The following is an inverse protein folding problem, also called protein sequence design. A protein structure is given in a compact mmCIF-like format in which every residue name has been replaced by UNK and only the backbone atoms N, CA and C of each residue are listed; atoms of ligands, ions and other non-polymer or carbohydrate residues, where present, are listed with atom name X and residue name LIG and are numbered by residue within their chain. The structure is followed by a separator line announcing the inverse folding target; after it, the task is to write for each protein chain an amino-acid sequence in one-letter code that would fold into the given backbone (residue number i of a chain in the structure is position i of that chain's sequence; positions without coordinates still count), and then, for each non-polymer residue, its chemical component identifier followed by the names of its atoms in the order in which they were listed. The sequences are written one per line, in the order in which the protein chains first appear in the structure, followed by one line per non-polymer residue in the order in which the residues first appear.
data_IF_058012909682
#
_entry.id   IF_058012909682
#
_cell.length_a   1.000
_cell.length_b   1.000
_cell.length_c   1.000
_cell.angle_alpha   90.00
_cell.angle_beta   90.00
_cell.angle_gamma   90.00
#
_symmetry.space_group_name_H-M   'P 1'
#
loop_
_entity.id
_entity.type
_entity.pdbx_description
1 polymer ?
#
# COMPACT_ATOMS: atom_id res chain seq x y z
N UNK A 1 36.32 7.13 5.83
CA UNK A 1 37.32 5.99 6.30
C UNK A 1 38.10 7.13 7.09
N UNK A 2 38.65 6.59 8.44
CA UNK A 2 39.17 7.44 9.09
C UNK A 2 40.67 6.63 9.62
N UNK A 3 41.65 6.99 9.48
CA UNK A 3 43.48 6.62 9.88
C UNK A 3 43.65 7.17 11.22
N UNK A 4 44.24 6.54 12.12
CA UNK A 4 44.83 7.13 13.31
C UNK A 4 45.82 7.88 13.19
N UNK A 5 45.64 9.11 14.26
CA UNK A 5 46.86 10.03 14.00
C UNK A 5 48.54 10.04 13.92
N UNK A 6 49.11 8.27 14.40
CA UNK A 6 50.22 7.47 14.31
C UNK A 6 50.51 7.44 12.41
N UNK A 7 49.54 7.44 11.86
CA UNK A 7 49.50 7.00 10.64
C UNK A 7 49.61 8.00 9.53
N UNK A 8 48.90 9.40 9.82
CA UNK A 8 49.42 10.41 9.04
C UNK A 8 50.32 10.88 8.32
N UNK A 9 51.85 10.55 9.19
CA UNK A 9 53.12 10.57 8.10
C UNK A 9 53.31 9.96 7.06
N UNK A 10 52.92 8.32 7.31
CA UNK A 10 52.92 7.34 6.23
C UNK A 10 51.93 7.46 4.78
N UNK A 11 50.45 7.80 4.74
CA UNK A 11 49.64 7.96 4.26
C UNK A 11 49.61 8.52 2.96
N UNK A 12 49.84 7.49 1.64
CA UNK A 12 49.54 7.88 0.78
C UNK A 12 48.72 8.32 0.08
N UNK A 13 48.63 9.15 -0.93
CA UNK A 13 46.59 9.05 -1.85
C UNK A 13 46.54 7.90 -2.54
N UNK A 14 47.68 6.97 -2.81
CA UNK A 14 47.36 6.06 -3.59
C UNK A 14 46.64 4.92 -2.52
N UNK A 15 47.38 4.64 -1.59
CA UNK A 15 46.78 4.11 0.13
C UNK A 15 45.35 4.47 0.17
N UNK A 16 44.85 5.83 0.24
CA UNK A 16 43.74 6.27 0.80
C UNK A 16 42.59 5.67 -0.45
N UNK A 17 43.34 5.90 -1.55
CA UNK A 17 42.58 5.05 -2.63
C UNK A 17 42.33 3.90 -2.93
N UNK A 18 43.18 2.92 -2.67
CA UNK A 18 43.35 1.41 -2.57
C UNK A 18 41.84 1.53 -1.72
N UNK A 19 42.45 1.89 -0.35
CA UNK A 19 41.43 1.44 1.24
C UNK A 19 39.97 2.00 0.60
N UNK A 20 39.54 2.73 -0.06
CA UNK A 20 38.65 3.42 -1.02
C UNK A 20 37.76 1.96 -1.65
N UNK A 21 38.57 1.90 -2.55
CA UNK A 21 38.51 0.79 -3.42
C UNK A 21 37.73 -0.54 -2.45
N UNK A 22 38.51 -1.19 -1.94
CA UNK A 22 38.64 -2.07 -1.79
C UNK A 22 37.10 -2.04 -0.36
N UNK A 23 36.85 -1.17 0.55
CA UNK A 23 35.52 -0.38 0.86
C UNK A 23 34.51 -0.62 0.36
N UNK A 24 34.41 0.37 -1.12
CA UNK A 24 33.23 -0.31 -2.07
C UNK A 24 33.23 -1.45 -2.48
N UNK A 25 34.21 -2.03 -2.82
CA UNK A 25 34.23 -3.71 -3.16
C UNK A 25 33.37 -4.59 -2.06
N UNK A 26 33.67 -4.00 -0.75
CA UNK A 26 32.64 -4.95 0.38
C UNK A 26 31.58 -4.85 0.51
N UNK A 27 31.06 -3.45 0.20
CA UNK A 27 29.59 -2.96 0.00
C UNK A 27 28.56 -3.44 -0.98
N UNK A 28 29.68 -4.55 -1.74
CA UNK A 28 28.92 -5.06 -3.29
C UNK A 28 28.46 -3.66 -4.08
N UNK A 29 29.00 -2.66 -4.20
CA UNK A 29 28.98 -1.62 -4.61
C UNK A 29 29.96 -1.05 -5.74
N UNK A 30 30.75 -1.79 -6.25
CA UNK A 30 32.11 -1.79 -7.53
C UNK A 30 31.06 -1.30 -8.86
N UNK A 31 29.98 -1.66 -8.86
CA UNK A 31 29.16 -1.38 -9.97
C UNK A 31 28.41 0.22 -9.96
N UNK A 32 28.63 0.99 -9.09
CA UNK A 32 27.99 2.32 -8.46
C UNK A 32 28.96 3.52 -8.98
N UNK A 33 28.40 4.41 -9.57
CA UNK A 33 28.96 5.97 -9.39
C UNK A 33 29.33 6.28 -7.64
N UNK A 34 30.56 6.65 -7.46
CA UNK A 34 31.30 7.35 -5.86
C UNK A 34 31.97 8.73 -6.18
N UNK A 35 31.46 9.60 -5.56
CA UNK A 35 31.91 10.98 -5.23
C UNK A 35 33.20 10.27 -3.77
N UNK A 36 34.07 10.90 -4.11
CA UNK A 36 35.45 10.89 -2.83
C UNK A 36 36.26 12.01 -2.69
N UNK A 37 36.10 12.35 -1.27
CA UNK A 37 36.65 13.22 -0.72
C UNK A 37 37.34 12.94 0.49
N UNK A 38 38.78 13.44 -0.05
CA UNK A 38 40.60 12.92 1.47
C UNK A 38 40.19 14.22 1.85
N UNK A 39 41.19 14.21 3.07
CA UNK A 39 41.06 15.07 3.67
C UNK A 39 42.43 14.61 5.41
N UNK A 40 43.22 15.39 4.97
CA UNK A 40 44.63 15.12 5.52
C UNK A 40 45.12 16.44 6.57
N UNK A 41 43.64 17.37 6.46
CA UNK A 41 44.10 18.49 7.19
C UNK A 41 43.73 18.71 8.88
N UNK A 42 43.09 17.33 8.46
CA UNK A 42 43.00 17.33 10.76
C UNK A 42 43.98 16.10 11.07
N UNK A 43 44.12 16.34 12.86
CA UNK A 43 44.70 15.13 13.02
C UNK A 43 44.30 14.09 12.98
N UNK A 44 43.66 13.29 12.45
CA UNK A 44 43.43 12.19 12.00
C UNK A 44 42.73 11.93 10.32
N UNK A 45 43.79 11.75 9.29
CA UNK A 45 43.57 11.81 8.57
C UNK A 45 42.08 10.82 7.99
N UNK A 46 41.47 11.21 6.74
CA UNK A 46 40.02 10.86 6.80
C UNK A 46 39.49 10.96 5.38
N UNK A 47 38.61 9.83 4.75
CA UNK A 47 38.08 9.93 3.82
C UNK A 47 36.35 9.45 3.35
N UNK A 48 35.69 10.45 2.80
CA UNK A 48 34.38 10.46 2.65
C UNK A 48 33.73 10.32 1.27
N UNK A 49 33.37 9.02 1.33
CA UNK A 49 33.28 8.21 0.24
C UNK A 49 31.55 8.40 -0.16
N UNK A 50 30.84 9.46 -1.27
CA UNK A 50 29.23 9.40 -1.47
C UNK A 50 28.88 8.73 -2.30
N UNK A 51 28.16 6.98 -2.15
CA UNK A 51 27.64 6.63 -3.18
C UNK A 51 26.61 6.34 -3.87
N UNK A 52 26.35 6.28 -5.15
CA UNK A 52 24.75 6.33 -5.93
C UNK A 52 24.36 4.92 -5.55
N UNK A 53 22.93 5.02 -4.80
CA UNK A 53 22.82 3.76 -4.31
C UNK A 53 21.76 3.06 -5.44
N UNK A 54 21.86 3.72 -6.80
CA UNK A 54 20.70 3.47 -7.77
C UNK A 54 21.83 2.71 -8.72
N UNK A 55 21.77 1.23 -9.18
CA UNK A 55 22.44 1.17 -10.22
C UNK A 55 22.36 1.43 -11.36
N UNK A 56 23.48 2.28 -12.02
CA UNK A 56 23.41 2.05 -13.79
C UNK A 56 22.23 1.76 -14.76
N UNK A 57 23.17 0.34 -14.60
CA UNK A 57 22.77 -0.46 -15.09
C UNK A 57 21.45 -1.28 -15.14
N UNK A 58 20.70 -1.31 -14.25
CA UNK A 58 19.72 -2.16 -13.75
C UNK A 58 18.43 -1.42 -13.40
N UNK A 59 19.19 0.01 -12.83
CA UNK A 59 18.40 0.66 -11.38
C UNK A 59 17.91 0.38 -10.35
N UNK A 60 18.15 -1.08 -9.78
CA UNK A 60 18.01 -1.73 -8.88
C UNK A 60 18.91 -0.67 -7.76
N UNK A 61 17.70 -0.71 -6.56
CA UNK A 61 18.82 -0.03 -5.47
C UNK A 61 20.01 -1.35 -4.45
N UNK A 62 21.45 -0.35 -4.20
CA UNK A 62 22.06 -1.11 -3.39
C UNK A 62 21.39 -1.11 -1.78
N UNK A 63 21.46 -2.60 -1.14
CA UNK A 63 21.16 -2.80 -0.25
C UNK A 63 21.85 -2.59 0.80
N UNK A 64 21.02 -1.18 2.07
CA UNK A 64 21.68 -0.89 2.72
C UNK A 64 22.13 -1.66 4.60
N UNK A 65 21.75 -3.20 3.94
CA UNK A 65 21.73 -3.83 5.17
C UNK A 65 22.96 -4.20 5.73
N UNK A 66 23.69 -4.65 7.37
CA UNK A 66 24.86 -4.59 7.23
C UNK A 66 25.77 -4.12 6.75
N UNK A 67 25.90 -2.99 6.43
CA UNK A 67 26.97 -2.01 6.08
C UNK A 67 28.06 -1.74 7.13
N UNK A 68 28.03 -0.92 7.77
CA UNK A 68 28.68 -0.96 9.58
C UNK A 68 29.53 -2.23 9.35
N UNK A 69 28.62 -3.29 9.61
CA UNK A 69 29.29 -4.66 9.68
C UNK A 69 30.02 -5.15 8.89
N UNK A 70 30.05 -5.43 7.81
CA UNK A 70 30.53 -5.44 6.63
C UNK A 70 32.40 -4.34 6.25
N UNK A 71 31.92 -3.51 6.58
CA UNK A 71 33.39 -1.97 6.63
C UNK A 71 34.17 -2.77 8.20
N UNK A 72 33.40 -2.62 9.14
CA UNK A 72 33.90 -3.60 10.42
C UNK A 72 34.84 -4.62 10.08
N UNK A 73 34.34 -5.48 9.69
CA UNK A 73 35.09 -6.56 9.21
C UNK A 73 36.53 -6.43 8.49
N UNK A 74 35.94 -5.65 7.17
CA UNK A 74 37.08 -4.74 6.33
C UNK A 74 38.60 -4.28 7.34
N UNK A 75 37.60 -3.54 7.68
CA UNK A 75 38.73 -2.52 8.84
C UNK A 75 39.66 -3.05 9.72
N UNK A 76 39.04 -3.91 10.24
CA UNK A 76 40.03 -5.33 10.75
C UNK A 76 40.92 -5.58 10.18
N UNK A 77 40.51 -6.72 8.56
CA UNK A 77 41.19 -7.56 7.75
C UNK A 77 42.51 -6.23 7.28
N UNK A 78 42.25 -5.44 6.77
CA UNK A 78 42.80 -3.61 6.67
C UNK A 78 44.18 -3.79 7.73
N UNK A 79 43.65 -3.22 8.96
CA UNK A 79 44.51 -3.34 9.84
C UNK A 79 45.29 -4.63 9.96
N UNK A 80 45.29 -5.77 10.02
CA UNK A 80 45.96 -6.91 10.14
C UNK A 80 46.70 -7.27 9.48
N UNK A 81 46.40 -6.71 7.71
CA UNK A 81 47.29 -6.74 6.32
C UNK A 81 48.37 -5.74 6.74
N UNK A 82 48.19 -4.75 7.35
CA UNK A 82 49.30 -3.45 7.81
C UNK A 82 50.05 -3.93 9.09
N UNK A 83 49.78 -4.83 10.23
CA UNK A 83 51.04 -6.11 10.76
C UNK A 83 50.46 -5.44 11.93
N UNK A 84 49.28 -4.10 12.52
CA UNK A 84 49.14 -3.32 13.60
C UNK A 84 47.88 -3.34 13.57
N UNK A 85 47.08 -3.86 14.83
CA UNK A 85 45.84 -3.73 15.08
C UNK A 85 45.78 -2.23 16.08
N UNK A 86 44.51 -1.39 15.48
CA UNK A 86 44.46 -0.09 15.91
C UNK A 86 43.32 -0.04 17.40
N UNK A 87 42.39 -1.10 16.90
CA UNK A 87 41.41 -0.84 17.56
C UNK A 87 41.08 -2.52 18.07
N UNK A 88 41.48 -2.63 19.08
CA UNK A 88 41.20 -4.44 19.40
C UNK A 88 39.91 -4.65 20.02
N UNK A 89 38.95 -3.93 20.33
CA UNK A 89 37.30 -3.95 20.39
C UNK A 89 36.93 -4.33 19.65
N UNK A 90 37.13 -4.10 18.15
CA UNK A 90 36.91 -4.40 16.86
C UNK A 90 37.26 -5.42 16.59
N UNK A 91 38.51 -5.87 17.29
CA UNK A 91 38.84 -7.07 16.77
C UNK A 91 38.09 -8.63 17.90
N UNK A 92 37.70 -8.22 18.90
CA UNK A 92 37.17 -8.78 20.33
C UNK A 92 35.07 -8.62 19.40
N UNK A 93 34.87 -7.96 18.67
CA UNK A 93 33.28 -7.50 18.44
C UNK A 93 33.15 -8.04 17.35
N UNK A 94 34.17 -8.49 16.42
CA UNK A 94 33.91 -9.39 14.75
C UNK A 94 34.04 -10.53 15.33
N UNK A 95 35.39 -11.29 16.60
CA UNK A 95 35.32 -12.78 16.80
C UNK A 95 33.97 -13.42 17.27
N UNK A 96 33.44 -12.38 18.29
CA UNK A 96 32.20 -12.80 18.86
C UNK A 96 31.19 -12.65 17.89
N UNK A 97 31.13 -11.90 16.82
CA UNK A 97 30.41 -12.32 15.53
C UNK A 97 30.58 -13.64 15.19
N UNK A 98 31.78 -13.87 14.28
CA UNK A 98 31.85 -15.10 14.09
C UNK A 98 31.77 -16.42 14.51
N UNK A 99 31.74 -16.06 16.01
CA UNK A 99 31.45 -17.53 16.91
C UNK A 99 30.14 -17.11 17.28
N UNK A 100 29.19 -16.92 16.83
CA UNK A 100 27.63 -16.83 16.91
C UNK A 100 27.14 -15.98 18.58
N UNK A 101 27.83 -15.68 19.01
CA UNK A 101 27.53 -14.73 20.25
C UNK A 101 27.28 -13.03 19.94
N UNK A 102 26.36 -13.26 19.58
CA UNK A 102 25.55 -11.86 19.63
C UNK A 102 25.46 -11.62 20.87
N UNK A 103 26.31 -10.10 20.97
CA UNK A 103 26.64 -9.26 21.94
C UNK A 103 25.55 -8.15 20.94
N UNK A 104 24.76 -7.64 21.59
CA UNK A 104 23.94 -6.51 21.33
C UNK A 104 24.66 -5.33 22.11
N UNK A 105 25.42 -4.41 21.68
CA UNK A 105 26.12 -3.18 22.49
C UNK A 105 24.98 -2.87 22.81
N UNK A 106 24.37 -2.33 23.53
CA UNK A 106 23.95 -1.86 24.68
C UNK A 106 23.80 -0.21 24.51
N UNK A 107 24.48 -0.42 23.44
CA UNK A 107 24.97 1.52 23.19
C UNK A 107 24.60 2.22 22.01
N UNK A 108 23.58 1.22 21.53
CA UNK A 108 22.58 1.57 20.60
C UNK A 108 21.34 2.87 20.79
N UNK A 109 21.65 3.85 21.66
CA UNK A 109 21.20 4.43 21.91
C UNK A 109 21.01 5.78 21.23
N UNK A 110 19.54 5.68 20.24
CA UNK A 110 19.99 6.94 18.92
C UNK A 110 20.13 8.39 19.16
N UNK A 111 20.92 9.12 18.53
CA UNK A 111 22.26 10.27 18.64
C UNK A 111 21.35 11.46 19.61
N UNK A 112 20.12 11.48 19.14
CA UNK A 112 19.44 12.63 20.26
C UNK A 112 19.34 12.28 21.47
N UNK A 113 19.71 10.78 22.32
CA UNK A 113 19.93 10.42 23.79
C UNK A 113 21.43 10.96 24.10
N UNK A 114 22.02 10.86 23.23
CA UNK A 114 23.84 11.68 23.67
C UNK A 114 23.74 12.87 23.54
N UNK A 115 23.34 13.56 23.18
CA UNK A 115 22.90 14.88 22.93
C UNK A 115 21.99 15.26 24.19
N UNK A 116 21.30 14.53 24.57
CA UNK A 116 20.23 14.76 26.16
C UNK A 116 21.32 14.75 27.14
N UNK A 117 22.06 13.53 27.02
CA UNK A 117 23.19 13.35 28.31
C UNK A 117 24.37 14.15 28.40
N UNK A 118 25.23 14.65 27.25
CA UNK A 118 26.29 15.56 27.20
C UNK A 118 25.77 16.89 27.21
N UNK A 119 24.77 17.17 27.03
CA UNK A 119 23.72 18.49 27.64
C UNK A 119 23.34 18.92 29.15
N UNK A 120 23.41 16.95 29.86
CA UNK A 120 23.11 17.16 31.51
C UNK A 120 23.83 18.12 32.05
N UNK A 121 24.53 19.06 31.96
CA UNK A 121 24.90 19.50 33.19
C UNK A 121 23.66 19.53 34.40
N UNK A 122 23.95 19.36 35.54
CA UNK A 122 23.07 19.14 36.30
C UNK A 122 22.53 20.49 37.13
N UNK A 123 21.81 20.86 36.00
CA UNK A 123 21.08 22.25 36.42
C UNK A 123 19.50 21.90 36.50
N UNK A 124 19.05 21.82 37.83
CA UNK A 124 17.72 21.26 38.31
C UNK A 124 16.25 22.32 37.53
N UNK A 125 16.55 23.34 36.85
CA UNK A 125 15.43 24.22 36.05
C UNK A 125 15.45 23.83 34.67
N UNK A 126 16.64 23.81 34.26
CA UNK A 126 17.10 22.79 32.97
C UNK A 126 15.53 21.56 32.49
N UNK A 127 16.37 20.92 33.13
CA UNK A 127 15.17 19.15 33.40
C UNK A 127 13.83 19.21 33.60
N UNK A 128 13.06 20.69 34.02
CA UNK A 128 11.40 20.83 34.18
C UNK A 128 10.78 21.16 32.89
N UNK A 129 12.01 21.95 32.26
CA UNK A 129 11.51 22.69 31.07
C UNK A 129 11.22 21.53 30.01
N UNK A 130 12.34 21.05 29.80
CA UNK A 130 12.71 20.14 28.99
C UNK A 130 11.37 19.16 28.80
N UNK A 131 11.04 18.53 29.85
CA UNK A 131 10.17 17.29 29.96
C UNK A 131 8.83 18.35 29.64
N UNK A 132 8.57 19.51 29.99
CA UNK A 132 7.67 20.34 29.39
C UNK A 132 7.50 20.17 27.83
N UNK A 133 8.63 20.62 27.48
CA UNK A 133 8.63 20.34 25.64
C UNK A 133 8.56 19.13 25.71
N UNK A 134 9.41 18.19 25.77
CA UNK A 134 8.51 16.53 25.50
C UNK A 134 7.21 16.50 26.00
N UNK A 135 6.55 16.69 26.83
CA UNK A 135 5.20 16.23 26.95
C UNK A 135 4.45 17.02 25.75
N UNK A 136 4.35 17.93 25.14
CA UNK A 136 3.80 18.99 24.07
C UNK A 136 4.21 18.50 22.84
N UNK A 137 5.71 17.56 22.53
CA UNK A 137 6.23 16.88 21.48
C UNK A 137 5.49 15.73 21.61
N UNK A 138 4.62 15.29 22.28
CA UNK A 138 4.26 13.61 22.67
C UNK A 138 2.95 13.90 22.16
N UNK A 139 2.19 15.34 23.13
CA UNK A 139 0.66 15.05 23.07
C UNK A 139 0.96 15.41 21.19
N UNK A 140 1.70 16.46 20.57
CA UNK A 140 1.06 16.52 18.71
C UNK A 140 2.03 15.26 18.15
N UNK A 141 2.15 14.37 18.23
CA UNK A 141 2.74 13.01 17.93
C UNK A 141 1.36 12.16 18.25
N UNK A 142 0.80 12.17 19.49
CA UNK A 142 -0.25 11.35 19.79
C UNK A 142 -1.57 11.85 18.93
N UNK A 143 -1.93 13.12 19.22
CA UNK A 143 -3.25 13.59 17.97
C UNK A 143 -2.39 12.92 16.29
N UNK A 144 -1.07 13.06 16.08
CA UNK A 144 -0.69 12.77 14.32
C UNK A 144 -1.15 10.98 14.26
N UNK A 145 -0.82 10.08 15.50
CA UNK A 145 -0.97 8.72 15.42
C UNK A 145 -2.50 8.58 15.56
N UNK A 146 -3.28 9.49 16.26
CA UNK A 146 -4.85 9.40 16.47
C UNK A 146 -5.30 9.61 15.10
N UNK A 147 -5.65 10.64 13.96
CA UNK A 147 -5.50 11.06 12.76
C UNK A 147 -5.24 9.91 12.02
N UNK A 148 -3.96 9.55 12.12
CA UNK A 148 -3.36 8.33 11.13
C UNK A 148 -4.40 6.86 11.39
N UNK A 149 -4.79 6.84 12.73
CA UNK A 149 -5.60 5.53 12.96
C UNK A 149 -7.06 5.95 12.54
N UNK A 150 -7.78 6.90 12.68
CA UNK A 150 -8.74 7.55 11.73
C UNK A 150 -9.09 7.25 10.63
N UNK A 151 -7.96 7.75 10.08
CA UNK A 151 -7.54 7.38 8.68
C UNK A 151 -8.05 6.02 8.10
N UNK A 152 -6.92 5.25 8.61
CA UNK A 152 -7.17 3.67 8.51
C UNK A 152 -8.55 3.20 8.54
N UNK A 153 -9.17 3.28 9.52
CA UNK A 153 -10.18 2.87 9.72
C UNK A 153 -11.48 3.46 8.80
N UNK A 154 -11.22 4.65 8.46
CA UNK A 154 -12.39 5.57 7.11
C UNK A 154 -12.25 4.95 5.82
N UNK A 155 -10.70 4.33 5.71
CA UNK A 155 -10.40 3.63 4.32
C UNK A 155 -10.95 1.99 4.32
N UNK A 156 -10.72 1.21 5.42
CA UNK A 156 -11.07 -0.07 5.59
C UNK A 156 -12.47 -0.31 5.63
N UNK A 157 -13.21 0.68 6.48
CA UNK A 157 -14.59 0.75 6.29
C UNK A 157 -15.34 1.11 4.86
N UNK A 158 -14.73 2.22 4.02
CA UNK A 158 -14.81 2.23 2.96
C UNK A 158 -14.98 1.59 1.84
N UNK A 159 -13.61 0.76 1.89
CA UNK A 159 -13.52 -0.49 0.93
C UNK A 159 -14.77 -1.60 1.52
N UNK A 160 -14.53 -2.04 2.32
CA UNK A 160 -15.57 -2.64 2.99
C UNK A 160 -17.16 -2.74 2.43
N UNK A 161 -17.54 -1.44 2.60
CA UNK A 161 -19.10 -0.40 2.07
C UNK A 161 -19.31 -0.93 0.82
N UNK A 162 -17.85 -0.64 -0.48
CA UNK A 162 -18.14 -0.55 -1.51
C UNK A 162 -17.83 -2.59 -1.74
N UNK A 163 -17.11 -3.37 -1.66
CA UNK A 163 -17.24 -4.58 -1.80
C UNK A 163 -18.40 -5.38 -1.05
N UNK A 164 -18.95 -4.98 -0.13
CA UNK A 164 -20.86 -5.60 0.04
C UNK A 164 -21.44 -5.01 -0.47
N UNK A 165 -21.09 -3.56 -1.09
CA UNK A 165 -22.27 -3.49 -2.30
C UNK A 165 -21.93 -4.22 -3.33
N UNK A 166 -21.09 -3.95 -4.31
CA UNK A 166 -20.46 -5.11 -5.17
C UNK A 166 -21.06 -6.91 -5.30
N UNK A 167 -20.43 -7.09 -3.95
CA UNK A 167 -21.11 -8.80 -3.65
C UNK A 167 -22.84 -8.73 -3.45
N UNK A 168 -23.57 -7.93 -3.10
CA UNK A 168 -24.99 -7.20 -3.21
C UNK A 168 -25.28 -7.40 -4.95
N UNK A 169 -24.83 -6.67 -5.88
CA UNK A 169 -25.04 -6.56 -6.60
C UNK A 169 -24.79 -7.87 -7.61
N UNK A 170 -24.03 -8.73 -7.16
CA UNK A 170 -23.51 -10.08 -7.52
C UNK A 170 -25.34 -11.16 -7.28
N UNK A 171 -24.89 -11.00 -6.40
CA UNK A 171 -26.25 -11.47 -5.56
C UNK A 171 -27.66 -11.44 -6.30
N UNK A 172 -28.05 -10.04 -6.12
CA UNK A 172 -29.12 -9.34 -7.00
C UNK A 172 -28.83 -10.04 -8.70
N UNK A 173 -28.11 -9.85 -9.40
CA UNK A 173 -27.54 -10.37 -10.39
C UNK A 173 -28.15 -11.62 -10.74
N UNK A 174 -27.94 -12.67 -10.02
CA UNK A 174 -27.85 -14.37 -9.75
C UNK A 174 -29.20 -14.20 -9.84
N UNK A 175 -30.21 -13.82 -8.86
CA UNK A 175 -31.31 -14.26 -8.46
C UNK A 175 -32.00 -13.76 -9.42
N UNK A 176 -32.02 -12.52 -9.93
CA UNK A 176 -32.78 -11.87 -11.33
C UNK A 176 -32.51 -12.77 -12.10
N UNK A 177 -31.38 -13.33 -12.69
CA UNK A 177 -31.35 -14.33 -13.99
C UNK A 177 -32.09 -15.68 -13.47
N UNK A 178 -31.98 -16.21 -12.22
CA UNK A 178 -32.90 -17.08 -11.76
C UNK A 178 -34.50 -17.00 -11.93
N UNK A 179 -34.96 -16.05 -11.52
CA UNK A 179 -35.89 -15.94 -11.50
C UNK A 179 -36.35 -15.62 -13.08
N UNK A 180 -35.69 -14.96 -14.24
CA UNK A 180 -36.21 -14.91 -15.11
C UNK A 180 -35.99 -16.30 -16.02
N UNK A 181 -35.10 -17.15 -15.69
CA UNK A 181 -35.04 -18.18 -16.19
C UNK A 181 -36.30 -19.14 -16.12
N UNK A 182 -36.78 -19.21 -14.91
CA UNK A 182 -37.74 -19.38 -13.84
C UNK A 182 -39.66 -18.91 -15.08
N UNK A 183 -39.39 -17.75 -15.03
CA UNK A 183 -40.67 -17.25 -15.58
C UNK A 183 -40.71 -17.79 -17.00
N UNK A 184 -39.26 -17.65 -17.67
CA UNK A 184 -39.43 -18.61 -19.29
C UNK A 184 -39.12 -20.14 -19.14
N UNK A 185 -39.46 -20.95 -18.43
CA UNK A 185 -39.62 -21.96 -18.33
C UNK A 185 -40.92 -22.37 -17.77
N UNK A 186 -41.61 -21.73 -17.24
CA UNK A 186 -43.00 -21.65 -17.00
C UNK A 186 -44.13 -21.04 -18.68
N UNK A 187 -43.34 -20.08 -19.13
CA UNK A 187 -43.72 -19.90 -20.13
C UNK A 187 -43.80 -20.88 -21.45
N UNK A 188 -42.72 -21.72 -21.14
CA UNK A 188 -42.66 -22.90 -22.04
C UNK A 188 -43.39 -24.12 -21.55
N UNK A 189 -43.36 -24.25 -20.16
CA UNK A 189 -44.38 -25.50 -19.90
C UNK A 189 -45.81 -25.53 -20.83
N UNK A 190 -46.74 -24.83 -21.11
CA UNK A 190 -47.29 -25.24 -22.20
C UNK A 190 -47.20 -25.83 -23.57
N UNK A 191 -46.27 -25.31 -24.39
CA UNK A 191 -45.70 -25.63 -25.01
C UNK A 191 -44.88 -26.99 -25.82
N UNK A 192 -44.07 -27.43 -24.25
CA UNK A 192 -43.98 -28.81 -23.72
C UNK A 192 -44.90 -29.96 -23.99
N UNK A 193 -46.13 -29.41 -22.91
CA UNK A 193 -47.17 -30.06 -22.71
C UNK A 193 -48.06 -30.72 -24.38
N UNK A 194 -48.03 -29.79 -25.28
CA UNK A 194 -48.83 -29.95 -26.45
C UNK A 194 -48.00 -30.60 -27.30
N UNK A 195 -46.52 -30.28 -26.85
CA UNK A 195 -45.57 -31.64 -28.12
C UNK A 195 -45.26 -32.75 -27.29
N UNK A 196 -45.35 -33.01 -26.23
CA UNK A 196 -46.07 -34.54 -25.55
C UNK A 196 -47.14 -35.37 -26.36
N UNK A 197 -48.13 -34.37 -26.20
CA UNK A 197 -49.64 -34.79 -26.50
C UNK A 197 -49.32 -35.27 -27.75
N UNK A 198 -48.74 -34.34 -29.09
CA UNK A 198 -48.44 -34.28 -30.15
C UNK A 198 -47.75 -35.81 -30.59
N UNK A 199 -46.71 -35.60 -29.77
CA UNK A 199 -46.33 -37.26 -30.15
C UNK A 199 -46.41 -38.57 -29.43
N UNK A 200 -47.53 -38.52 -28.39
CA UNK A 200 -47.92 -39.68 -27.90
C UNK A 200 -49.62 -40.10 -29.14
N UNK A 201 -49.82 -38.49 -29.40
CA UNK A 201 -50.98 -39.20 -30.75
C UNK A 201 -50.46 -39.45 -31.80
N UNK A 202 -49.12 -38.93 -32.37
CA UNK A 202 -48.35 -39.74 -33.58
C UNK A 202 -47.86 -41.11 -33.27
N UNK A 203 -47.75 -41.55 -32.00
CA UNK A 203 -47.31 -42.85 -31.60
C UNK A 203 -48.69 -44.20 -31.84
N UNK A 204 -49.83 -43.41 -31.13
CA UNK A 204 -50.66 -44.04 -31.12
C UNK A 204 -51.56 -44.50 -32.44
N UNK A 205 -51.09 -43.03 -32.92
CA UNK A 205 -51.61 -43.20 -34.38
C UNK A 205 -50.93 -44.34 -35.38
N UNK A 206 -49.38 -44.33 -35.42
CA UNK A 206 -48.74 -45.14 -35.72
C UNK A 206 -49.11 -46.50 -35.41
N UNK A 207 -49.60 -47.08 -34.34
CA UNK A 207 -49.24 -48.05 -33.90
C UNK A 207 -50.49 -48.76 -34.15
N UNK A 208 -51.69 -47.82 -34.59
CA UNK A 208 -53.11 -48.16 -34.92
C UNK A 208 -53.53 -48.71 -36.39
N UNK A 209 -52.45 -47.73 -37.34
CA UNK A 209 -51.71 -47.91 -38.43
C UNK A 209 -50.96 -49.08 -38.79
N UNK A 210 -50.56 -49.56 -38.12
CA UNK A 210 -49.49 -50.68 -38.37
C UNK A 210 -50.06 -51.92 -38.04
N UNK A 211 -51.05 -52.44 -37.66
CA UNK A 211 -52.12 -54.23 -37.57
C UNK A 211 -52.99 -53.89 -39.38
N UNK A 212 -52.62 -52.63 -39.98
CA UNK A 212 -53.61 -52.87 -41.38
C UNK A 212 -52.30 -52.75 -42.36
N UNK A 213 -52.38 -53.61 -43.52
CA UNK A 213 -51.88 -53.69 -44.38
C UNK A 213 -51.83 -52.07 -45.61
N UNK A 214 -53.01 -51.66 -45.61
CA UNK A 214 -52.90 -50.25 -45.60
C UNK A 214 -52.20 -49.02 -45.01
N UNK A 215 -52.25 -49.46 -43.98
CA UNK A 215 -51.59 -48.50 -42.97
C UNK A 215 -50.01 -48.45 -42.43
N UNK A 216 -49.73 -49.84 -43.00
CA UNK A 216 -48.26 -50.11 -42.95
C UNK A 216 -47.41 -49.40 -44.37
N UNK A 217 -48.29 -49.04 -45.61
CA UNK A 217 -48.03 -48.27 -46.71
C UNK A 217 -47.88 -46.67 -46.52
N UNK A 218 -48.76 -46.38 -45.87
CA UNK A 218 -49.12 -44.91 -45.25
C UNK A 218 -48.49 -45.09 -44.57
N UNK A 219 -47.68 -45.31 -43.50
CA UNK A 219 -46.79 -45.20 -42.30
C UNK A 219 -45.39 -45.26 -43.18
N UNK A 220 -44.91 -46.02 -43.92
CA UNK A 220 -43.44 -46.14 -45.29
C UNK A 220 -43.40 -45.06 -45.58
N UNK A 221 -44.79 -44.49 -46.35
CA UNK A 221 -44.77 -43.06 -47.37
C UNK A 221 -44.51 -41.97 -46.23
N UNK A 222 -44.69 -42.15 -45.26
CA UNK A 222 -44.49 -40.74 -44.17
C UNK A 222 -43.49 -40.70 -43.43
N UNK A 223 -42.73 -42.17 -43.49
CA UNK A 223 -41.23 -42.22 -42.50
C UNK A 223 -40.27 -41.85 -43.49
N UNK A 224 -40.57 -41.31 -44.65
CA UNK A 224 -39.37 -40.89 -45.86
C UNK A 224 -39.97 -39.50 -46.19
N UNK A 225 -38.58 -38.63 -46.22
CA UNK A 225 -38.60 -37.87 -46.86
C UNK A 225 -38.36 -37.60 -48.65
N UNK A 226 -39.25 -37.74 -48.70
CA UNK A 226 -39.42 -38.23 -50.75
C UNK A 226 -38.54 -36.75 -51.28
N UNK A 227 -38.90 -35.44 -50.43
CA UNK A 227 -38.44 -34.34 -51.14
C UNK A 227 -36.77 -33.78 -51.05
N UNK A 228 -36.14 -34.81 -50.02
CA UNK A 228 -34.69 -35.34 -49.71
C UNK A 228 -34.14 -36.55 -50.88
N UNK A 229 -34.98 -37.06 -51.12
CA UNK A 229 -34.90 -38.43 -51.67
C UNK A 229 -34.76 -38.00 -53.19
N UNK A 230 -35.71 -37.09 -53.59
CA UNK A 230 -35.61 -36.47 -54.86
C UNK A 230 -34.65 -35.56 -55.55
N UNK A 231 -34.11 -34.49 -54.68
CA UNK A 231 -32.93 -33.97 -54.26
C UNK A 231 -31.33 -33.98 -54.28
N UNK A 232 -31.46 -35.51 -53.81
CA UNK A 232 -29.96 -36.11 -53.58
C UNK A 232 -29.28 -36.19 -54.64
N UNK A 233 -27.74 -36.01 -54.58
CA UNK A 233 -27.16 -36.52 -55.62
C UNK A 233 -26.99 -37.94 -56.19
N UNK A 234 -26.44 -38.38 -54.71
CA UNK A 234 -26.45 -40.36 -54.56
C UNK A 234 -28.19 -40.77 -54.35
N UNK A 235 -28.85 -40.29 -55.55
CA UNK A 235 -30.37 -40.83 -55.39
C UNK A 235 -30.64 -42.64 -54.93
N UNK A 236 -29.71 -43.35 -55.46
CA UNK A 236 -29.92 -45.26 -55.60
C UNK A 236 -29.18 -45.13 -54.04
N UNK A 237 -28.64 -44.57 -53.17
CA UNK A 237 -28.27 -44.56 -51.61
C UNK A 237 -29.39 -44.62 -50.72
N UNK A 238 -30.25 -42.93 -50.94
CA UNK A 238 -31.30 -42.41 -50.17
C UNK A 238 -32.50 -43.72 -51.02
N UNK A 239 -32.29 -43.99 -51.82
CA UNK A 239 -33.95 -44.62 -52.11
C UNK A 239 -33.60 -46.36 -51.36
N UNK A 240 -32.10 -46.82 -51.08
CA UNK A 240 -32.35 -48.08 -50.17
C UNK A 240 -32.45 -47.85 -48.71
N UNK A 241 -31.98 -46.46 -48.36
CA UNK A 241 -32.43 -46.13 -47.21
C UNK A 241 -34.26 -45.74 -47.26
N UNK A 242 -34.74 -45.18 -47.66
CA UNK A 242 -36.11 -45.52 -47.96
C UNK A 242 -36.94 -46.62 -48.21
N UNK A 243 -36.05 -47.78 -48.98
CA UNK A 243 -36.62 -49.11 -48.69
C UNK A 243 -36.57 -49.88 -47.41
N UNK A 244 -35.60 -49.45 -46.87
CA UNK A 244 -35.24 -50.33 -45.04
C UNK A 244 -36.18 -49.66 -44.79
N UNK A 245 -36.83 -48.36 -44.78
CA UNK A 245 -38.43 -47.98 -44.30
C UNK A 245 -39.43 -48.44 -44.69
N UNK A 246 -39.25 -48.88 -45.46
CA UNK A 246 -40.70 -49.84 -46.30
C UNK A 246 -40.09 -51.68 -45.26
N UNK A 247 -39.33 -51.55 -45.49
CA UNK A 247 -39.37 -53.21 -44.92
C UNK A 247 -39.04 -53.46 -43.57
N UNK A 248 -39.45 -52.74 -42.82
CA UNK A 248 -38.90 -53.60 -41.07
C UNK A 248 -39.95 -52.54 -40.34
N UNK A 249 -40.88 -52.87 -39.42
CA UNK A 249 -41.78 -51.69 -39.07
C UNK A 249 -40.78 -50.88 -37.67
N UNK A 250 -39.80 -51.46 -37.23
CA UNK A 250 -38.76 -50.86 -36.57
C UNK A 250 -37.88 -49.38 -37.14
N UNK A 251 -38.02 -49.51 -38.33
CA UNK A 251 -37.12 -48.60 -39.31
C UNK A 251 -37.74 -47.54 -39.42
N UNK A 252 -39.43 -47.69 -39.28
CA UNK A 252 -40.43 -46.65 -39.49
C UNK A 252 -40.26 -46.17 -38.65
N UNK A 253 -40.35 -46.80 -37.46
CA UNK A 253 -40.43 -46.48 -35.59
C UNK A 253 -39.02 -45.16 -34.98
N UNK A 254 -37.85 -45.91 -35.69
CA UNK A 254 -37.06 -44.94 -35.56
C UNK A 254 -36.90 -43.31 -36.35
N UNK A 255 -37.36 -43.72 -37.24
CA UNK A 255 -37.74 -42.15 -37.82
C UNK A 255 -38.54 -41.56 -37.41
N UNK A 256 -39.71 -41.45 -36.99
CA UNK A 256 -40.55 -41.36 -36.04
C UNK A 256 -39.68 -40.71 -34.80
N UNK A 257 -39.18 -41.78 -33.85
CA UNK A 257 -38.33 -41.38 -32.63
C UNK A 257 -37.41 -40.13 -33.08
N UNK A 258 -36.45 -40.27 -34.75
CA UNK A 258 -36.00 -38.87 -34.18
C UNK A 258 -36.67 -38.01 -34.74
N UNK A 259 -37.62 -37.81 -35.43
CA UNK A 259 -38.16 -36.19 -36.29
C UNK A 259 -38.68 -35.96 -34.43
N UNK A 260 -39.20 -36.72 -33.66
CA UNK A 260 -39.85 -36.47 -32.39
C UNK A 260 -38.62 -35.67 -31.37
N UNK A 261 -37.53 -36.08 -31.23
CA UNK A 261 -36.20 -35.98 -31.03
C UNK A 261 -35.96 -34.62 -31.60
N UNK A 262 -35.83 -34.15 -32.97
CA UNK A 262 -35.53 -32.94 -33.32
C UNK A 262 -36.06 -31.98 -33.07
N UNK A 263 -37.43 -32.11 -33.00
CA UNK A 263 -38.63 -31.52 -32.31
C UNK A 263 -38.28 -30.59 -31.24
N UNK A 264 -38.17 -32.15 -29.87
CA UNK A 264 -37.65 -31.69 -29.06
C UNK A 264 -36.84 -30.25 -28.41
N UNK A 265 -35.61 -30.87 -29.68
CA UNK A 265 -34.25 -30.37 -29.09
C UNK A 265 -34.34 -28.83 -30.06
N UNK A 266 -35.30 -28.79 -31.35
CA UNK A 266 -35.65 -26.60 -31.72
C UNK A 266 -36.45 -26.52 -30.66
N UNK A 267 -37.42 -27.13 -30.15
CA UNK A 267 -38.04 -26.39 -28.42
C UNK A 267 -36.73 -25.79 -27.52
N UNK A 268 -36.23 -26.75 -27.50
CA UNK A 268 -34.89 -26.68 -26.47
C UNK A 268 -34.36 -25.57 -26.41
N UNK A 269 -33.83 -25.61 -27.50
CA UNK A 269 -33.15 -24.24 -28.81
C UNK A 269 -33.47 -23.05 -28.63
N UNK A 270 -35.07 -22.77 -29.03
CA UNK A 270 -35.91 -21.97 -28.42
C UNK A 270 -35.88 -21.46 -27.10
N UNK A 271 -36.17 -22.32 -26.00
CA UNK A 271 -36.17 -21.80 -24.91
C UNK A 271 -35.02 -21.28 -24.42
N UNK A 272 -33.51 -22.01 -24.37
CA UNK A 272 -32.25 -21.61 -24.11
C UNK A 272 -31.77 -20.21 -24.68
N UNK A 273 -32.25 -19.65 -25.79
CA UNK A 273 -31.92 -18.39 -26.72
C UNK A 273 -32.74 -17.97 -25.82
N UNK A 274 -34.04 -18.19 -25.71
CA UNK A 274 -34.87 -16.73 -24.85
C UNK A 274 -34.43 -16.54 -23.74
N UNK A 275 -33.96 -17.76 -23.02
CA UNK A 275 -33.08 -17.36 -21.54
C UNK A 275 -31.89 -17.01 -21.94
N UNK A 276 -31.05 -16.91 -22.55
CA UNK A 276 -29.51 -16.05 -22.66
C UNK A 276 -30.09 -15.00 -23.38
N UNK A 277 -30.96 -14.51 -23.85
CA UNK A 277 -31.14 -13.24 -24.70
C UNK A 277 -31.69 -12.08 -23.43
N UNK A 278 -32.55 -13.01 -22.44
CA UNK A 278 -33.09 -12.19 -20.73
C UNK A 278 -31.96 -12.41 -19.88
N UNK A 279 -30.55 -13.11 -19.67
CA UNK A 279 -29.87 -12.98 -18.78
C UNK A 279 -28.69 -12.19 -19.16
N UNK A 280 -28.59 -12.08 -20.38
CA UNK A 280 -27.47 -11.05 -21.62
C UNK A 280 -28.19 -9.61 -21.05
N UNK A 281 -29.49 -9.48 -21.17
CA UNK A 281 -30.22 -8.20 -21.28
C UNK A 281 -30.12 -7.73 -19.64
N UNK A 282 -30.08 -8.54 -18.52
CA UNK A 282 -29.93 -8.42 -17.36
C UNK A 282 -28.44 -7.88 -16.85
N UNK A 283 -27.64 -8.71 -17.38
CA UNK A 283 -26.08 -8.13 -17.00
C UNK A 283 -26.28 -7.43 -17.47
N UNK A 284 -26.29 -6.84 -18.61
CA UNK A 284 -26.01 -5.54 -19.37
C UNK A 284 -26.47 -4.26 -18.20
N UNK A 285 -27.53 -5.00 -17.60
CA UNK A 285 -28.28 -3.52 -17.04
C UNK A 285 -27.45 -2.98 -15.72
N UNK A 286 -26.88 -4.80 -15.13
CA UNK A 286 -25.70 -4.92 -13.86
C UNK A 286 -24.47 -3.98 -14.28
N UNK A 287 -24.28 -4.52 -15.43
CA UNK A 287 -23.06 -3.60 -15.99
C UNK A 287 -22.54 -2.12 -15.72
N UNK A 288 -23.97 -1.58 -16.41
CA UNK A 288 -24.18 -0.28 -16.30
C UNK A 288 -23.83 0.53 -14.84
N UNK A 289 -25.03 -0.19 -14.21
CA UNK A 289 -25.02 0.18 -12.78
C UNK A 289 -23.47 0.08 -11.56
N UNK A 290 -23.18 -1.14 -11.89
CA UNK A 290 -21.48 -1.21 -11.52
C UNK A 290 -20.87 0.07 -11.79
N UNK A 291 -20.96 0.36 -13.39
CA UNK A 291 -19.56 1.64 -13.35
C UNK A 291 -20.26 2.88 -12.62
N UNK A 292 -21.55 3.15 -12.75
CA UNK A 292 -22.07 3.98 -11.66
C UNK A 292 -21.38 4.21 -10.40
N UNK A 293 -21.37 2.79 -9.99
CA UNK A 293 -20.62 2.25 -8.75
C UNK A 293 -19.58 2.50 -8.01
N UNK A 294 -18.51 2.29 -9.74
CA UNK A 294 -17.15 2.29 -9.26
C UNK A 294 -16.46 3.88 -9.91
N UNK A 295 -17.34 4.78 -10.15
CA UNK A 295 -17.34 6.00 -10.01
C UNK A 295 -17.66 6.52 -9.24
N UNK A 296 -18.78 6.55 -8.77
CA UNK A 296 -18.87 6.49 -7.47
C UNK A 296 -17.64 6.51 -5.86
N UNK A 297 -17.54 5.99 -6.08
CA UNK A 297 -16.44 4.68 -4.91
C UNK A 297 -14.73 5.40 -5.76
N UNK A 298 -14.66 5.75 -6.48
CA UNK A 298 -13.13 6.08 -7.44
C UNK A 298 -13.60 7.93 -6.58
N UNK A 299 -14.66 8.68 -6.91
CA UNK A 299 -14.89 9.89 -5.81
C UNK A 299 -14.96 10.39 -4.88
N UNK A 300 -15.37 9.35 -3.97
CA UNK A 300 -15.34 9.18 -2.84
C UNK A 300 -13.73 9.04 -2.20
N UNK A 301 -12.91 7.97 -2.45
CA UNK A 301 -11.53 8.23 -2.38
C UNK A 301 -10.84 9.23 -3.13
N UNK A 302 -11.02 10.11 -4.18
CA UNK A 302 -10.34 11.36 -4.30
C UNK A 302 -10.48 12.27 -3.19
N UNK A 303 -11.77 12.17 -3.08
CA UNK A 303 -12.27 13.05 -1.64
C UNK A 303 -11.31 13.20 -0.44
N UNK A 304 -11.34 11.76 -0.21
CA UNK A 304 -10.56 11.46 1.07
C UNK A 304 -9.06 11.68 1.26
N UNK A 305 -8.20 11.51 -0.20
CA UNK A 305 -7.30 11.92 -0.70
C UNK A 305 -7.11 13.38 -0.21
N UNK A 306 -7.62 14.50 -0.92
CA UNK A 306 -7.94 15.76 -0.88
C UNK A 306 -7.94 16.13 0.14
N UNK A 307 -8.78 15.71 1.11
CA UNK A 307 -9.46 15.89 2.50
C UNK A 307 -7.53 15.76 3.35
N UNK A 308 -7.34 14.27 3.62
CA UNK A 308 -5.50 14.21 3.88
C UNK A 308 -4.68 14.85 3.30
N UNK A 309 -4.61 15.60 2.12
CA UNK A 309 -3.88 16.08 1.93
C UNK A 309 -3.70 17.33 2.74
N UNK A 310 -4.76 18.43 2.67
CA UNK A 310 -5.25 19.34 3.67
C UNK A 310 -4.84 19.13 5.22
N UNK A 311 -5.25 18.09 5.33
CA UNK A 311 -5.17 17.32 7.13
C UNK A 311 -3.32 17.23 7.22
N UNK A 312 -2.43 16.64 6.22
CA UNK A 312 -1.22 16.35 6.49
C UNK A 312 -0.43 17.80 6.19
N UNK A 313 -0.70 19.20 5.40
CA UNK A 313 -0.20 20.13 5.00
C UNK A 313 -0.62 21.17 6.65
N UNK A 314 -1.94 20.82 7.35
CA UNK A 314 -2.06 21.71 8.35
C UNK A 314 -1.31 20.91 9.64
N UNK A 315 -0.54 19.68 9.82
CA UNK A 315 0.17 19.31 10.64
C UNK A 315 1.44 19.59 10.38
N UNK A 316 1.99 19.44 9.15
CA UNK A 316 3.27 19.95 8.73
C UNK A 316 3.64 21.64 9.60
N UNK A 317 2.39 22.90 9.30
CA UNK A 317 2.55 23.71 9.59
C UNK A 317 2.53 23.82 11.15
N UNK A 318 1.43 22.57 12.15
CA UNK A 318 1.98 22.60 13.10
C UNK A 318 3.09 22.54 13.91
N UNK A 319 4.16 21.48 13.27
CA UNK A 319 5.00 21.07 13.38
C UNK A 319 5.93 21.90 13.14
N UNK A 320 6.18 22.60 12.15
CA UNK A 320 6.82 23.92 12.26
C UNK A 320 6.69 24.82 13.25
N UNK A 321 5.66 25.53 13.68
CA UNK A 321 5.47 26.13 14.52
C UNK A 321 5.57 25.60 16.11
N UNK A 322 5.34 24.30 16.40
CA UNK A 322 5.88 23.40 17.13
C UNK A 322 7.72 23.41 17.38
N UNK A 323 8.56 23.75 16.50
CA UNK A 323 9.83 23.69 16.27
C UNK A 323 10.39 25.27 17.17
N UNK A 324 9.67 26.39 16.18
CA UNK A 324 9.77 27.56 16.37
C UNK A 324 9.85 27.55 17.61
N UNK A 325 8.72 27.24 18.28
CA UNK A 325 8.12 27.02 20.00
C UNK A 325 9.19 26.63 20.55
N UNK A 326 9.43 25.52 20.66
CA UNK A 326 10.64 24.63 20.99
C UNK A 326 11.94 25.50 21.24
N UNK A 327 12.68 25.87 19.73
CA UNK A 327 13.61 26.68 19.83
C UNK A 327 13.30 28.27 20.14
N UNK A 328 12.78 28.71 20.44
CA UNK A 328 11.85 29.89 21.49
C UNK A 328 12.84 29.73 22.94
N UNK A 329 11.71 28.79 23.53
CA UNK A 329 11.91 28.15 24.48
C UNK A 329 12.92 27.86 25.99
N UNK A 330 14.00 27.19 23.99
CA UNK A 330 15.84 26.79 25.10
C UNK A 330 16.25 28.46 24.95
N UNK A 331 15.80 29.41 23.61
CA UNK A 331 17.28 30.50 23.86
C UNK A 331 16.78 31.48 25.12
N UNK A 332 15.89 31.00 25.23
CA UNK A 332 14.86 31.71 26.34
C UNK A 332 15.13 31.26 27.87
N UNK A 333 15.77 30.31 27.70
CA UNK A 333 16.51 29.40 29.48
C UNK A 333 17.95 29.28 29.18
N UNK A 334 18.78 29.30 27.69
CA UNK A 334 20.08 30.21 27.56
C UNK A 334 20.63 31.47 28.28
N UNK A 335 19.24 31.83 27.67
CA UNK A 335 19.33 33.81 27.72
C UNK A 335 19.04 33.93 29.69
N UNK A 336 18.18 33.48 30.40
CA UNK A 336 18.14 33.06 31.40
C UNK A 336 19.53 32.78 32.46
N UNK A 337 19.75 31.45 31.78
CA UNK A 337 21.28 31.11 32.32
C UNK A 337 22.17 32.23 32.26
N UNK A 338 22.70 33.12 31.16
CA UNK A 338 23.22 34.02 31.15
C UNK A 338 22.83 35.36 31.71
N UNK A 339 21.68 35.20 32.13
CA UNK A 339 21.70 37.14 32.68
C UNK A 339 21.50 36.88 34.07
N UNK A 340 20.75 35.37 34.47
CA UNK A 340 20.58 35.48 36.03
C UNK A 340 18.97 36.03 36.18
N UNK A 341 18.42 36.76 35.43
CA UNK A 341 16.96 37.14 35.47
C UNK A 341 16.36 36.38 34.39
N UNK A 342 14.99 36.65 34.45
CA UNK A 342 13.69 35.79 33.50
C UNK A 342 13.50 36.82 32.40
N UNK A 343 14.16 36.78 30.91
CA UNK A 343 14.60 37.96 30.07
C UNK A 343 12.62 38.69 30.17
N UNK A 344 11.26 38.29 30.40
CA UNK A 344 10.52 38.84 30.70
C UNK A 344 10.25 39.57 32.03
N UNK A 345 10.92 38.91 33.02
CA UNK A 345 11.31 40.12 33.94
C UNK A 345 12.27 41.15 33.86
N UNK A 346 12.91 41.67 32.62
CA UNK A 346 13.44 42.85 32.39
C UNK A 346 12.43 44.05 32.20
N UNK A 347 12.15 44.51 33.57
CA UNK A 347 11.35 45.78 33.50
C UNK A 347 12.45 46.79 31.74
N UNK A 348 10.68 47.14 31.64
CA UNK A 348 10.85 47.94 30.60
C UNK A 348 11.58 49.60 30.25
N UNK A 349 12.22 49.90 29.69
CA UNK A 349 13.36 50.63 29.59
C UNK A 349 12.27 52.40 30.31
N UNK A 350 11.07 52.39 29.80
CA UNK A 350 10.42 53.63 30.77
C UNK A 350 10.17 52.92 32.02
N UNK A 351 10.10 51.34 32.55
CA UNK A 351 9.76 51.18 33.91
C UNK A 351 11.36 51.13 34.78
N UNK A 352 12.34 50.95 33.86
CA UNK A 352 13.91 51.17 34.49
C UNK A 352 14.14 53.04 34.53
N UNK A 353 13.60 54.15 33.97
CA UNK A 353 13.71 55.24 33.75
C UNK A 353 12.81 55.66 35.41
N UNK A 354 11.56 55.47 35.47
CA UNK A 354 11.01 55.64 36.25
C UNK A 354 11.60 55.18 38.36
N UNK A 355 11.82 54.36 37.74
CA UNK A 355 12.59 53.56 39.15
C UNK A 355 13.91 54.43 39.00
N UNK A 356 14.70 54.62 38.37
CA UNK A 356 16.04 55.89 38.30
C UNK A 356 15.71 57.48 38.78
N UNK A 357 14.73 57.76 38.63
CA UNK A 357 13.88 59.05 38.60
C UNK A 357 13.73 59.02 40.34
N UNK A 358 13.03 57.88 40.38
CA UNK A 358 11.95 57.53 42.24
C UNK A 358 13.86 57.60 43.21
N UNK A 359 14.87 56.86 42.91
CA UNK A 359 15.95 57.00 43.39
C UNK A 359 16.56 58.43 43.04
N UNK A 360 16.71 59.16 42.15
CA UNK A 360 17.06 60.36 42.26
C UNK A 360 16.66 61.72 43.28
N UNK A 361 15.11 61.44 43.21
CA UNK A 361 14.48 62.10 44.04
C UNK A 361 14.22 61.31 45.66
N UNK A 362 14.63 60.42 46.00
CA UNK A 362 14.62 59.81 47.09
C UNK A 362 16.19 60.59 47.88
N UNK A 363 17.33 60.15 47.19
CA UNK A 363 18.66 60.86 47.51
C UNK A 363 18.88 62.54 47.34
N UNK A 364 18.14 63.10 47.01
CA UNK A 364 17.49 64.67 47.07
C UNK A 364 17.30 64.69 48.53
N UNK A 365 15.56 64.31 48.86
CA UNK A 365 15.51 63.97 50.38
C UNK A 365 16.08 63.91 51.22
N UNK A 366 17.07 63.06 51.35
CA UNK A 366 17.95 62.37 52.55
C UNK A 366 18.78 63.35 52.57
N UNK A 367 19.42 64.09 51.57
CA UNK A 367 20.79 65.10 51.53
C UNK A 367 20.21 66.29 52.75
N UNK A 368 18.41 66.16 52.35
CA UNK A 368 17.62 67.71 53.37
C UNK A 368 17.69 67.53 54.63
N UNK A 369 17.28 66.23 54.95
CA UNK A 369 16.80 65.80 56.34
C UNK A 369 18.52 65.92 57.27
N UNK A 370 19.55 65.92 56.53
CA UNK A 370 21.28 65.94 57.30
C UNK A 370 21.34 67.42 57.43
N UNK A 371 20.80 68.28 56.96
CA UNK A 371 20.78 69.56 57.44
C UNK A 371 20.55 70.42 58.47
N UNK A 372 21.18 69.90 59.75
CA UNK A 372 21.26 70.75 61.19
C UNK A 372 20.71 71.83 61.13
N UNK A 373 19.72 72.60 61.51
CA UNK A 373 19.41 73.97 61.51
C UNK A 373 20.56 74.87 62.53
N UNK A 374 21.79 75.32 62.61
CA UNK A 374 22.32 76.32 63.56
C UNK A 374 21.54 77.05 64.51
N UNK A 375 22.04 76.75 65.38
CA UNK A 375 20.93 77.38 66.79
C UNK A 375 22.15 78.18 66.96
N UNK A 376 22.30 79.11 66.80
CA UNK A 376 22.88 80.22 67.77
C UNK A 376 22.49 80.80 69.31
N UNK A 377 22.76 80.70 70.33
CA UNK A 377 22.34 81.37 71.44
C UNK A 377 24.30 81.19 72.26
#
# INVERSE_FOLDING_TARGET
LSWHEQEAGGLTQDEMMRAVNQAIHQLDASDRQALIAAHKDTAEPHVHILINRVSPDDGRLLSSSNEKLKLSAWAEHYEKERGEVLCEARVINNDRRQNQQYTRDDSHRPYHIHEVEISNDNKPGFGQAKRQQIAKDAALAADGNGREQRRREAWESMEARHAATLESMENDEQRSIWASENETAASYRPHYEDLHRRHAEQMEAFESNEDRFLGRVKNAFRSVNWREVMRAEDRPEKLKEAYGAFSSSGARLEAIRRAQEAEREALRRQEIAVQQERADAIRRQTELVRKDQLALFEAERQSAILTQKLEDAAARSEWQKRNEDRRAAYERLQERERTGADPDDRLSPSQQAWIEEYKRGRSSNDNERNREPDRDH
#
